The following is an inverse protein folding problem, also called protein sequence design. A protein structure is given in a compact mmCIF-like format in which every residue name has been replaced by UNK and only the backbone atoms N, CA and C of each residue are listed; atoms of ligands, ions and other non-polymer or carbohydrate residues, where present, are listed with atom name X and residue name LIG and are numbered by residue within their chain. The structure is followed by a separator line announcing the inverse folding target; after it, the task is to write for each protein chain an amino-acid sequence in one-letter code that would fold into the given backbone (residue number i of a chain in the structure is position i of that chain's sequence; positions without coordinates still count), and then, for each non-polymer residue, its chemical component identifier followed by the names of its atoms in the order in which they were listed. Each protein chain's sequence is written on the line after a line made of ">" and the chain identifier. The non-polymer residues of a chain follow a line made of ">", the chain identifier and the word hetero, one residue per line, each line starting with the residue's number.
data_IF_482009103413
#
_entry.id   IF_482009103413
#
_cell.length_a   1.000
_cell.length_b   1.000
_cell.length_c   1.000
_cell.angle_alpha   90.00
_cell.angle_beta   90.00
_cell.angle_gamma   90.00
#
_symmetry.space_group_name_H-M   'P 1'
#
loop_
_entity.id
_entity.type
_entity.pdbx_description
1 polymer ?
#
# COMPACT_ATOMS: atom_id res chain seq x y z
N UNK A 1 -46.08 41.35 -36.28
CA UNK A 1 -44.32 41.00 -36.64
C UNK A 1 -43.31 41.69 -35.74
N UNK A 2 -42.64 41.25 -35.01
CA UNK A 2 -41.76 41.33 -34.32
C UNK A 2 -39.96 41.40 -34.72
N UNK A 3 -38.99 42.63 -34.51
CA UNK A 3 -37.57 42.65 -34.77
C UNK A 3 -37.08 42.46 -32.93
N UNK A 4 -36.61 41.28 -32.47
CA UNK A 4 -35.63 41.00 -32.42
C UNK A 4 -34.67 42.18 -31.67
N UNK A 5 -34.31 41.99 -30.32
CA UNK A 5 -33.33 42.54 -29.42
C UNK A 5 -31.96 41.59 -29.70
N UNK A 6 -31.09 42.01 -30.45
CA UNK A 6 -29.85 41.14 -30.23
C UNK A 6 -28.81 41.33 -29.25
N UNK A 7 -28.91 40.25 -28.12
CA UNK A 7 -28.27 40.64 -26.56
C UNK A 7 -26.77 39.65 -27.08
N UNK A 8 -25.67 40.32 -27.23
CA UNK A 8 -24.31 39.65 -27.00
C UNK A 8 -23.82 38.86 -25.75
N UNK A 9 -24.45 37.57 -25.93
CA UNK A 9 -23.79 37.05 -24.93
C UNK A 9 -22.20 37.11 -24.87
N UNK A 10 -21.65 37.47 -23.96
CA UNK A 10 -20.12 37.52 -23.65
C UNK A 10 -20.22 35.75 -22.55
N UNK A 11 -19.16 35.09 -23.52
CA UNK A 11 -18.60 33.59 -22.74
C UNK A 11 -17.56 34.31 -22.58
N UNK A 12 -17.74 34.04 -21.01
CA UNK A 12 -16.37 34.08 -20.00
C UNK A 12 -16.51 32.58 -19.74
N UNK A 13 -15.19 32.12 -20.90
CA UNK A 13 -14.16 31.17 -20.80
C UNK A 13 -14.44 30.77 -18.86
N UNK A 14 -14.51 30.00 -17.97
CA UNK A 14 -13.54 30.01 -17.15
C UNK A 14 -13.47 28.28 -17.16
N UNK A 15 -12.03 28.06 -17.70
CA UNK A 15 -11.34 26.55 -17.46
C UNK A 15 -10.93 26.67 -16.22
N UNK A 16 -11.69 25.84 -15.67
CA UNK A 16 -11.00 24.92 -14.44
C UNK A 16 -9.81 24.34 -14.72
N UNK A 17 -8.74 24.77 -14.94
CA UNK A 17 -7.58 23.98 -14.63
C UNK A 17 -7.10 23.40 -13.54
N UNK A 18 -7.12 22.50 -13.36
CA UNK A 18 -6.39 21.33 -12.32
C UNK A 18 -6.43 21.77 -10.74
N UNK A 19 -7.87 21.01 -10.38
CA UNK A 19 -7.48 21.31 -8.87
C UNK A 19 -6.13 20.01 -8.62
N UNK A 20 -5.26 20.74 -7.92
CA UNK A 20 -3.87 19.80 -7.77
C UNK A 20 -4.82 19.39 -6.65
N UNK A 21 -4.83 17.57 -6.82
CA UNK A 21 -5.31 16.83 -5.73
C UNK A 21 -3.91 17.21 -4.33
N UNK A 22 -4.66 18.37 -3.40
CA UNK A 22 -3.95 18.18 -2.28
C UNK A 22 -4.20 17.07 -1.72
N UNK A 23 -3.00 15.86 -0.84
CA UNK A 23 -2.83 14.75 -0.65
C UNK A 23 -3.44 14.86 0.20
N UNK A 24 -5.15 14.94 0.95
CA UNK A 24 -5.24 14.71 2.17
C UNK A 24 -4.31 13.73 3.06
N UNK A 25 -3.62 14.74 4.00
CA UNK A 25 -2.59 14.33 4.91
C UNK A 25 -3.76 13.49 5.84
N UNK A 26 -3.47 12.16 5.83
CA UNK A 26 -4.21 10.89 6.20
C UNK A 26 -4.24 11.11 8.41
N UNK A 27 -5.22 11.78 9.26
CA UNK A 27 -5.18 11.84 10.25
C UNK A 27 -4.62 10.88 10.75
N UNK A 28 -3.72 10.48 11.28
CA UNK A 28 -3.50 9.04 11.57
C UNK A 28 -3.66 9.29 13.58
N UNK A 29 -4.59 8.66 13.96
CA UNK A 29 -4.99 8.34 15.35
C UNK A 29 -3.81 7.44 15.71
N UNK A 30 -2.79 7.59 16.47
CA UNK A 30 -1.43 6.60 17.35
C UNK A 30 -2.29 5.92 18.16
N UNK A 31 -2.98 6.02 18.60
CA UNK A 31 -3.83 5.48 19.66
C UNK A 31 -4.49 4.28 19.55
N UNK A 32 -4.95 3.83 18.16
CA UNK A 32 -5.48 2.78 17.13
C UNK A 32 -4.72 1.30 17.74
N UNK A 33 -3.34 2.17 17.52
CA UNK A 33 -2.22 1.02 16.76
C UNK A 33 -1.02 0.67 17.99
N UNK A 34 -1.19 1.09 19.16
CA UNK A 34 -0.53 1.18 20.33
C UNK A 34 -1.01 -0.02 21.16
N UNK A 35 -0.02 -0.96 21.78
CA UNK A 35 -0.53 -2.19 22.69
C UNK A 35 0.47 -2.12 23.47
N UNK A 36 -0.07 -3.30 24.75
CA UNK A 36 0.43 -2.60 25.86
C UNK A 36 1.98 -3.92 26.12
N UNK A 37 2.03 -4.58 25.44
CA UNK A 37 3.12 -5.64 25.27
C UNK A 37 3.19 -6.21 23.91
N UNK A 38 4.41 -6.86 23.62
CA UNK A 38 5.05 -7.72 22.55
C UNK A 38 4.23 -8.64 21.79
N UNK A 39 3.49 -9.25 22.66
CA UNK A 39 2.76 -10.50 22.82
C UNK A 39 1.22 -10.26 21.48
N UNK A 40 0.55 -9.01 21.88
CA UNK A 40 -0.19 -8.34 21.63
C UNK A 40 0.02 -7.53 20.45
N UNK A 41 1.34 -7.05 20.54
CA UNK A 41 1.86 -6.57 18.91
C UNK A 41 1.29 -7.47 18.13
N UNK A 42 2.88 -8.86 18.52
CA UNK A 42 2.94 -9.88 17.29
C UNK A 42 1.48 -10.34 16.42
N UNK A 43 0.81 -10.62 17.70
CA UNK A 43 -0.81 -10.95 17.23
C UNK A 43 -1.78 -9.87 16.09
N UNK A 44 -1.33 -8.33 16.59
CA UNK A 44 -1.73 -7.42 15.33
C UNK A 44 -0.78 -7.68 14.00
N UNK A 45 -0.03 -7.99 14.04
CA UNK A 45 0.84 -8.20 12.68
C UNK A 45 0.19 -9.90 12.41
N UNK A 46 0.03 -10.75 12.70
CA UNK A 46 -0.73 -12.05 12.80
C UNK A 46 -2.04 -11.63 11.81
N UNK A 47 -2.98 -10.95 12.72
CA UNK A 47 -4.07 -10.17 12.09
C UNK A 47 -3.59 -9.91 10.97
N UNK A 48 -3.42 -8.87 10.66
CA UNK A 48 -2.61 -7.81 9.28
C UNK A 48 -2.10 -8.96 8.57
N UNK A 49 -1.50 -9.78 8.50
CA UNK A 49 -1.28 -10.82 7.80
C UNK A 49 -2.60 -11.53 7.27
N UNK A 50 -3.13 -12.00 7.76
CA UNK A 50 -4.04 -13.24 7.49
C UNK A 50 -5.03 -12.30 6.70
N UNK A 51 -5.45 -10.86 7.01
CA UNK A 51 -6.23 -10.14 6.72
C UNK A 51 -6.21 -9.89 4.88
N UNK A 52 -4.41 -9.40 4.62
CA UNK A 52 -3.72 -9.51 3.82
C UNK A 52 -4.21 -10.61 2.68
N UNK A 53 -4.05 -11.96 3.30
CA UNK A 53 -4.19 -13.31 2.77
C UNK A 53 -5.45 -13.23 2.25
N UNK A 54 -6.60 -12.81 2.91
CA UNK A 54 -8.10 -12.93 2.38
C UNK A 54 -7.85 -11.74 1.21
N UNK A 55 -7.63 -10.16 1.36
CA UNK A 55 -8.10 -9.05 0.40
C UNK A 55 -7.54 -9.73 -0.77
N UNK A 56 -5.75 -10.53 -0.80
CA UNK A 56 -5.47 -10.96 -1.88
C UNK A 56 -6.03 -12.10 -2.46
N UNK A 57 -6.61 -13.26 -2.21
CA UNK A 57 -7.37 -14.01 -2.48
C UNK A 57 -8.15 -13.61 -3.16
N UNK A 58 -9.31 -12.75 -2.60
CA UNK A 58 -10.44 -12.36 -3.19
C UNK A 58 -10.18 -11.24 -4.39
N UNK A 59 -9.02 -10.58 -4.58
CA UNK A 59 -8.68 -9.62 -5.21
C UNK A 59 -8.37 -10.64 -6.77
N UNK A 60 -7.63 -11.73 -6.83
CA UNK A 60 -6.81 -12.51 -7.17
C UNK A 60 -8.48 -13.26 -8.32
N UNK A 61 -8.75 -13.99 -7.34
CA UNK A 61 -10.40 -14.54 -7.45
C UNK A 61 -10.95 -13.26 -8.49
N UNK A 62 -11.30 -12.31 -8.63
CA UNK A 62 -12.25 -11.17 -9.57
C UNK A 62 -11.30 -10.76 -10.77
N UNK A 63 -9.62 -11.19 -10.72
CA UNK A 63 -8.84 -10.89 -11.68
C UNK A 63 -7.90 -11.50 -11.91
N UNK A 64 -8.65 -13.02 -11.68
CA UNK A 64 -7.93 -14.08 -12.36
C UNK A 64 -6.68 -14.29 -13.43
N UNK A 65 -7.00 -13.45 -14.78
CA UNK A 65 -6.46 -13.51 -16.00
C UNK A 65 -5.29 -12.47 -15.92
N UNK A 66 -5.26 -11.54 -14.75
CA UNK A 66 -4.06 -10.78 -14.48
C UNK A 66 -2.93 -11.49 -13.74
N UNK A 67 -3.34 -12.81 -13.59
CA UNK A 67 -2.17 -13.25 -12.46
C UNK A 67 -2.01 -14.61 -13.72
N UNK A 68 -0.03 -14.42 -13.84
CA UNK A 68 0.32 -15.35 -14.47
C UNK A 68 0.29 -16.94 -12.83
N UNK A 69 1.11 -16.71 -12.34
CA UNK A 69 0.91 -17.85 -11.05
C UNK A 69 -0.69 -18.19 -10.62
N UNK A 70 -0.88 -18.95 -9.87
CA UNK A 70 -2.45 -19.51 -9.80
C UNK A 70 -2.21 -20.07 -8.13
N UNK A 71 -1.32 -20.28 -7.48
CA UNK A 71 -0.96 -20.48 -5.88
C UNK A 71 -1.43 -19.08 -4.94
N UNK A 72 -1.59 -19.76 -3.62
CA UNK A 72 -1.94 -18.54 -3.33
C UNK A 72 -0.67 -17.90 -2.59
N UNK A 73 -0.74 -16.58 -2.13
CA UNK A 73 0.33 -15.63 -1.41
C UNK A 73 0.36 -16.39 -0.31
N UNK A 74 1.69 -16.76 0.28
CA UNK A 74 2.17 -17.09 1.61
C UNK A 74 2.71 -15.43 1.76
N UNK A 75 1.83 -15.43 2.96
CA UNK A 75 1.97 -13.80 4.05
C UNK A 75 3.07 -14.14 4.49
N UNK A 76 3.64 -15.40 4.79
CA UNK A 76 4.99 -15.63 5.55
C UNK A 76 6.30 -16.06 4.47
N UNK A 77 5.79 -15.62 3.56
CA UNK A 77 7.08 -15.66 2.71
C UNK A 77 6.99 -14.69 1.58
N UNK A 78 6.75 -13.14 2.10
CA UNK A 78 7.10 -12.01 1.05
C UNK A 78 7.81 -11.90 0.91
N UNK A 79 9.19 -12.39 0.67
CA UNK A 79 10.74 -12.41 -0.29
C UNK A 79 9.92 -13.35 -1.75
N UNK A 80 9.41 -13.93 -1.77
CA UNK A 80 8.64 -14.59 -3.27
C UNK A 80 7.29 -13.60 -3.62
N UNK A 81 7.03 -12.40 -3.49
CA UNK A 81 5.72 -11.42 -3.77
C UNK A 81 5.93 -11.11 -5.35
N UNK A 82 7.33 -10.80 -5.69
CA UNK A 82 7.22 -11.00 -7.37
C UNK A 82 6.32 -12.15 -8.30
N UNK A 83 6.52 -13.40 -7.30
CA UNK A 83 5.94 -14.71 -8.52
C UNK A 83 4.54 -14.17 -8.08
N UNK A 84 3.67 -13.46 -7.52
CA UNK A 84 2.51 -13.43 -7.19
C UNK A 84 2.12 -11.95 -7.83
N UNK A 85 2.81 -11.14 -8.60
CA UNK A 85 2.60 -9.96 -9.47
C UNK A 85 1.68 -9.78 -10.43
N UNK A 86 1.00 -8.80 -10.95
CA UNK A 86 0.03 -8.72 -11.36
C UNK A 86 0.66 -8.63 -13.19
N UNK A 87 0.24 -9.11 -14.17
CA UNK A 87 0.83 -9.21 -15.43
C UNK A 87 1.15 -7.97 -15.25
N UNK A 88 2.35 -7.13 -16.71
CA UNK A 88 2.78 -6.13 -17.12
C UNK A 88 1.62 -5.90 -18.38
N UNK A 89 0.55 -6.96 -19.17
CA UNK A 89 -0.12 -6.51 -20.16
C UNK A 89 -1.93 -6.34 -19.54
N UNK A 90 -2.06 -6.65 -17.79
CA UNK A 90 -3.41 -6.36 -16.99
C UNK A 90 -3.41 -4.61 -17.16
N UNK A 91 -4.76 -4.49 -17.35
CA UNK A 91 -5.56 -3.01 -17.05
C UNK A 91 -4.89 -2.32 -16.08
N UNK A 92 -4.71 -0.83 -16.59
CA UNK A 92 -4.16 0.21 -15.25
C UNK A 92 -5.33 -0.03 -14.08
N UNK A 93 -6.53 -0.24 -14.25
CA UNK A 93 -7.05 -0.13 -12.62
C UNK A 93 -7.14 -1.52 -11.92
N UNK A 94 -6.58 -2.43 -12.78
CA UNK A 94 -5.91 -4.04 -11.74
C UNK A 94 -4.69 -3.46 -11.08
N UNK A 95 -3.94 -2.92 -11.98
CA UNK A 95 -2.36 -2.39 -10.81
C UNK A 95 -2.59 -1.50 -9.91
N UNK A 96 -3.30 -0.53 -10.46
CA UNK A 96 -3.69 0.19 -8.94
C UNK A 96 -4.56 -0.33 -8.07
N UNK A 97 -5.55 -1.26 -8.00
CA UNK A 97 -6.03 -2.07 -7.15
C UNK A 97 -5.20 -2.67 -5.92
N UNK A 98 -4.01 -3.79 -7.01
CA UNK A 98 -2.49 -4.05 -6.40
C UNK A 98 -2.04 -3.46 -5.90
N UNK A 99 -1.35 -2.29 -6.13
CA UNK A 99 -0.86 -1.19 -5.74
C UNK A 99 -1.51 -0.52 -3.84
N UNK A 100 -2.86 -0.34 -4.60
CA UNK A 100 -3.70 0.37 -3.59
C UNK A 100 -3.57 -0.86 -1.77
N UNK A 101 -3.88 -2.14 -2.40
CA UNK A 101 -3.65 -3.59 -1.59
C UNK A 101 -2.76 -3.47 -0.96
N UNK A 102 -1.63 -3.49 -1.66
CA UNK A 102 0.06 -3.92 -0.94
C UNK A 102 0.64 -2.91 0.13
N UNK A 103 0.11 -1.19 -0.84
CA UNK A 103 0.40 -0.06 0.16
C UNK A 103 -0.20 0.24 1.82
N UNK A 104 -1.42 -0.13 0.97
CA UNK A 104 -2.77 -0.33 2.40
C UNK A 104 -1.75 -0.86 3.24
N UNK A 105 -1.59 -2.30 3.04
CA UNK A 105 -1.21 -3.69 3.90
C UNK A 105 0.51 -2.66 4.34
N UNK A 106 1.34 -2.20 3.65
CA UNK A 106 2.54 -2.06 4.20
C UNK A 106 2.60 -0.79 5.37
N UNK A 107 1.15 0.29 5.25
CA UNK A 107 1.51 0.99 6.04
C UNK A 107 0.69 0.91 7.37
N UNK A 108 -0.19 -0.13 7.39
CA UNK A 108 -0.94 -0.48 8.29
C UNK A 108 0.40 -1.17 9.19
N UNK A 109 1.31 -2.13 8.85
CA UNK A 109 2.71 -2.39 8.90
C UNK A 109 3.31 -1.82 9.33
N UNK A 110 3.88 -0.46 9.08
CA UNK A 110 4.36 0.53 9.56
C UNK A 110 3.86 1.10 10.80
N UNK A 111 2.81 1.50 10.58
CA UNK A 111 2.00 2.48 12.00
C UNK A 111 1.95 1.27 13.67
N UNK A 112 1.58 0.14 13.05
CA UNK A 112 1.84 -0.62 13.93
C UNK A 112 3.49 -0.68 14.59
N UNK A 113 4.50 -0.85 13.87
CA UNK A 113 5.67 -1.06 14.41
C UNK A 113 6.36 0.17 14.81
N UNK A 114 5.68 1.71 14.51
CA UNK A 114 6.70 2.76 14.57
C UNK A 114 5.60 3.25 16.14
N UNK A 115 4.29 3.18 16.11
CA UNK A 115 3.92 3.31 17.62
C UNK A 115 3.73 2.42 18.91
N UNK A 116 5.18 1.45 18.30
CA UNK A 116 5.62 0.23 19.67
C UNK A 116 7.18 0.31 19.42
N UNK A 117 8.03 1.26 19.00
CA UNK A 117 9.04 1.25 18.69
C UNK A 117 9.49 0.77 19.81
N UNK A 118 9.10 0.88 21.59
CA UNK A 118 9.78 0.03 22.43
C UNK A 118 9.82 -1.09 22.13
N UNK A 119 8.63 -2.02 21.98
CA UNK A 119 8.28 -3.67 22.07
C UNK A 119 8.95 -4.10 20.89
N UNK A 120 8.85 -3.33 19.87
CA UNK A 120 8.79 -4.00 17.83
C UNK A 120 9.96 -4.89 17.83
N UNK A 121 11.42 -4.56 18.64
CA UNK A 121 12.65 -5.56 18.65
C UNK A 121 12.04 -6.85 19.18
N UNK A 122 11.03 -7.20 19.86
CA UNK A 122 10.50 -8.52 20.42
C UNK A 122 9.89 -9.32 19.44
N UNK A 123 9.33 -8.58 18.65
CA UNK A 123 8.42 -9.36 17.13
C UNK A 123 9.08 -10.21 16.54
N UNK A 124 8.50 -11.41 16.14
CA UNK A 124 9.08 -11.99 15.43
C UNK A 124 8.24 -11.60 13.53
N UNK A 125 9.32 -11.14 13.03
CA UNK A 125 8.54 -11.22 11.32
C UNK A 125 9.46 -12.77 10.79
N UNK A 126 8.65 -12.65 9.69
CA UNK A 126 8.99 -14.07 9.03
C UNK A 126 10.57 -13.65 8.30
N UNK A 127 11.45 -14.26 7.94
CA UNK A 127 12.72 -13.89 7.39
C UNK A 127 13.48 -12.62 7.38
N UNK A 128 13.22 -11.88 8.80
CA UNK A 128 13.82 -11.21 9.44
C UNK A 128 14.46 -11.06 10.71
N UNK A 129 14.31 -12.45 11.09
CA UNK A 129 15.82 -12.67 11.85
C UNK A 129 16.97 -11.25 12.35
N UNK A 130 17.65 -11.39 11.22
CA UNK A 130 18.67 -10.80 10.90
C UNK A 130 18.69 -9.02 11.07
N UNK A 131 17.53 -8.96 11.26
CA UNK A 131 17.07 -7.40 10.80
C UNK A 131 17.02 -6.61 12.42
N UNK A 132 17.31 -5.48 12.45
CA UNK A 132 16.73 -4.59 13.43
C UNK A 132 15.28 -3.77 13.34
N UNK A 133 14.58 -4.33 14.02
CA UNK A 133 13.25 -3.72 13.87
C UNK A 133 12.94 -2.55 14.68
N UNK A 134 13.81 -2.36 15.82
CA UNK A 134 13.54 -0.82 15.89
C UNK A 134 13.76 0.39 14.86
N UNK A 135 15.12 -0.12 14.55
CA UNK A 135 15.67 0.58 13.32
C UNK A 135 15.02 0.67 12.10
N UNK A 136 14.03 -0.17 11.87
CA UNK A 136 12.96 -0.36 10.08
C UNK A 136 12.38 0.59 10.79
N UNK A 137 11.60 0.29 11.74
CA UNK A 137 10.33 1.10 12.13
C UNK A 137 10.16 2.52 12.41
N UNK A 138 11.88 2.93 12.82
CA UNK A 138 12.05 4.44 13.75
C UNK A 138 11.22 5.41 12.88
N UNK A 139 11.49 5.67 11.19
CA UNK A 139 10.68 6.50 10.49
C UNK A 139 10.50 5.87 8.63
N UNK A 140 9.61 6.33 8.30
CA UNK A 140 8.79 6.34 6.74
C UNK A 140 10.48 5.57 6.13
N UNK A 141 11.07 6.39 6.27
CA UNK A 141 12.36 6.26 5.28
C UNK A 141 13.13 5.02 5.65
N UNK A 142 13.56 4.61 6.55
CA UNK A 142 13.56 3.14 7.38
C UNK A 142 13.19 2.31 6.74
N UNK A 143 11.42 2.65 6.95
CA UNK A 143 10.83 1.35 6.74
C UNK A 143 10.68 0.90 5.13
N UNK A 144 10.40 2.26 4.36
CA UNK A 144 10.30 2.17 3.03
C UNK A 144 12.01 1.11 2.45
N UNK A 145 12.75 1.93 2.51
CA UNK A 145 13.93 0.79 2.48
C UNK A 145 13.94 -0.86 3.09
N UNK A 146 13.67 -0.81 4.26
CA UNK A 146 13.29 -2.18 4.57
C UNK A 146 12.48 -3.56 3.56
N UNK A 147 11.28 -2.34 3.47
CA UNK A 147 10.20 -3.37 2.57
C UNK A 147 10.68 -3.52 1.41
N UNK A 148 11.07 -2.79 0.64
CA UNK A 148 11.46 -2.54 -0.88
C UNK A 148 12.31 -3.54 -1.00
N UNK A 149 13.74 -3.70 -0.24
CA UNK A 149 14.99 -3.74 -0.96
C UNK A 149 15.36 -4.82 0.13
N UNK A 150 14.49 -5.58 1.54
CA UNK A 150 15.35 -6.44 2.53
C UNK A 150 14.73 -7.54 2.83
N UNK A 151 13.11 -7.02 3.00
CA UNK A 151 12.25 -7.49 3.84
C UNK A 151 11.10 -8.36 2.47
N UNK A 152 10.99 -7.73 1.62
CA UNK A 152 10.32 -8.34 0.41
C UNK A 152 10.70 -8.57 -0.62
N UNK A 153 9.93 -8.87 -1.59
CA UNK A 153 10.32 -8.57 -3.64
C UNK A 153 9.52 -7.88 -4.13
N UNK A 154 8.94 -6.88 -2.96
CA UNK A 154 7.77 -5.90 -3.90
C UNK A 154 8.94 -4.78 -5.10
N UNK A 155 9.42 -4.56 -5.16
CA UNK A 155 10.06 -3.65 -6.14
C UNK A 155 10.00 -4.29 -7.22
N UNK A 156 10.91 -5.81 -6.95
CA UNK A 156 10.52 -6.61 -8.31
C UNK A 156 9.48 -6.84 -8.86
N UNK A 157 8.07 -6.94 -7.32
CA UNK A 157 6.59 -7.25 -8.47
C UNK A 157 6.22 -5.67 -9.38
N UNK A 158 6.58 -4.56 -8.15
CA UNK A 158 6.64 -3.25 -9.42
C UNK A 158 7.28 -3.25 -10.65
N UNK A 159 8.51 -3.73 -10.94
CA UNK A 159 9.15 -3.97 -12.23
C UNK A 159 8.06 -4.45 -13.23
N UNK A 160 7.97 -6.02 -12.56
CA UNK A 160 7.17 -7.13 -13.72
C UNK A 160 5.97 -6.67 -13.93
N UNK A 161 5.09 -5.87 -13.12
CA UNK A 161 3.60 -5.28 -13.24
C UNK A 161 4.03 -4.14 -14.60
N UNK A 162 5.50 -3.53 -14.61
CA UNK A 162 5.65 -2.22 -14.93
C UNK A 162 4.94 -0.91 -14.40
N UNK A 163 4.44 -0.61 -13.37
CA UNK A 163 3.59 -0.11 -12.80
C UNK A 163 4.09 0.30 -10.76
N UNK A 164 5.01 1.36 -10.84
CA UNK A 164 4.99 1.57 -9.54
C UNK A 164 4.11 2.18 -8.58
N UNK A 165 4.25 1.45 -7.58
CA UNK A 165 3.39 1.23 -6.15
C UNK A 165 3.98 2.65 -5.71
N UNK A 166 3.79 3.69 -5.23
CA UNK A 166 3.63 4.58 -4.62
C UNK A 166 4.10 4.36 -2.82
N UNK A 167 4.77 3.51 -2.28
CA UNK A 167 4.65 2.99 -0.98
C UNK A 167 5.00 4.11 -0.37
N UNK A 168 6.18 5.24 -0.43
CA UNK A 168 6.45 6.43 0.30
C UNK A 168 5.26 7.35 0.49
N UNK A 169 4.22 7.27 -0.62
CA UNK A 169 3.27 8.12 -0.05
C UNK A 169 1.96 7.49 0.86
N UNK A 170 2.17 6.55 0.50
CA UNK A 170 1.36 5.84 1.79
C UNK A 170 1.40 5.32 3.27
N UNK A 171 2.80 6.19 3.61
CA UNK A 171 3.74 6.06 4.76
C UNK A 171 3.06 7.21 5.67
N UNK A 172 2.64 8.02 4.87
CA UNK A 172 2.25 10.10 5.38
C UNK A 172 1.25 10.43 5.33
#
# INVERSE_FOLDING_TARGET
>A
MKPFILATLISSVIVSACSSSEQQKIQIDPQKYKVQDAASLQQRFESLNQQLSKDYQAFKKSNNIAFSDQSLLDVNQLQTLNLHAVSSTSLKPVKQAYCQMMNGYFAEMYQLGHQNLNIIGQVKLPHAQGENLSKNFVDADQFYDFILNRYTSYRQAQEIMGFGCNLKAALH
#
